data_IF_786265253990
#
_entry.id   IF_786265253990
#
_cell.length_a   1.000
_cell.length_b   1.000
_cell.length_c   1.000
_cell.angle_alpha   90.00
_cell.angle_beta   90.00
_cell.angle_gamma   90.00
#
_symmetry.space_group_name_H-M   'P 1'
#
loop_
_entity.id
_entity.type
_entity.pdbx_description
1 polymer ?
#
# COMPACT_ATOMS: atom_id res chain seq x y z
N UNK A 1 15.95 1.93 -31.95
CA UNK A 1 15.03 1.15 -31.35
C UNK A 1 14.92 1.09 -29.77
N UNK A 2 16.05 0.17 -29.00
CA UNK A 2 16.75 0.65 -27.91
C UNK A 2 17.10 2.10 -27.64
N UNK A 3 17.51 3.17 -28.49
CA UNK A 3 17.40 4.76 -28.26
C UNK A 3 16.03 5.39 -27.88
N UNK A 4 15.35 4.76 -28.28
CA UNK A 4 14.36 5.67 -27.65
C UNK A 4 13.75 4.98 -26.46
N UNK A 5 13.34 3.73 -26.00
CA UNK A 5 13.19 3.55 -24.66
C UNK A 5 14.27 4.04 -23.39
N UNK A 6 15.37 3.71 -24.10
CA UNK A 6 16.64 4.76 -23.02
C UNK A 6 16.30 6.40 -22.96
N UNK A 7 15.87 6.92 -23.96
CA UNK A 7 15.39 8.11 -23.90
C UNK A 7 14.61 8.54 -23.69
N UNK A 8 13.42 7.60 -23.38
CA UNK A 8 12.12 7.87 -22.73
C UNK A 8 12.22 7.71 -21.28
N UNK A 9 13.34 6.84 -20.80
CA UNK A 9 13.72 6.68 -19.33
C UNK A 9 14.52 8.03 -19.39
N UNK A 10 15.30 8.60 -19.39
CA UNK A 10 16.03 9.35 -19.37
C UNK A 10 15.35 10.72 -19.20
N UNK A 11 14.56 10.70 -20.01
CA UNK A 11 13.26 12.17 -19.78
C UNK A 11 12.93 11.67 -18.33
N UNK A 12 11.99 10.84 -18.04
CA UNK A 12 11.31 10.67 -17.05
C UNK A 12 12.22 10.38 -15.68
N UNK A 13 13.94 10.34 -15.83
CA UNK A 13 14.95 10.75 -14.68
C UNK A 13 14.52 12.23 -14.73
N UNK A 14 14.86 12.70 -15.55
CA UNK A 14 15.03 14.43 -15.33
C UNK A 14 13.27 14.89 -15.45
N UNK A 15 12.38 14.14 -14.42
CA UNK A 15 10.97 14.75 -14.22
C UNK A 15 10.65 15.23 -15.62
N UNK A 16 10.89 14.77 -16.77
CA UNK A 16 10.14 15.38 -18.32
C UNK A 16 9.17 14.35 -18.42
N UNK A 17 8.00 14.35 -17.53
CA UNK A 17 7.20 13.20 -17.86
C UNK A 17 6.11 13.36 -18.90
N UNK A 18 5.74 14.52 -19.15
CA UNK A 18 4.99 14.31 -20.67
C UNK A 18 5.66 14.43 -21.60
N UNK A 19 6.83 14.79 -22.06
CA UNK A 19 7.92 14.12 -23.00
C UNK A 19 8.05 12.64 -22.99
N UNK A 20 8.31 12.04 -22.07
CA UNK A 20 8.75 10.78 -21.63
C UNK A 20 7.56 10.05 -21.72
N UNK A 21 6.35 10.42 -21.39
CA UNK A 21 5.09 10.06 -21.70
C UNK A 21 4.76 9.43 -23.52
N UNK A 22 5.04 10.76 -24.04
CA UNK A 22 4.67 10.93 -25.64
C UNK A 22 5.94 9.68 -26.32
N UNK A 23 6.99 9.60 -25.79
CA UNK A 23 8.11 8.60 -25.90
C UNK A 23 7.85 7.17 -25.97
N UNK A 24 7.02 6.82 -24.67
CA UNK A 24 6.68 5.11 -24.22
C UNK A 24 5.65 5.16 -25.05
N UNK A 25 4.72 6.23 -25.51
CA UNK A 25 3.13 5.64 -26.08
C UNK A 25 3.58 5.14 -27.59
N UNK A 26 4.45 5.74 -28.18
CA UNK A 26 4.95 5.62 -29.46
C UNK A 26 5.58 4.07 -29.03
N UNK A 27 6.08 3.48 -28.13
CA UNK A 27 6.72 2.21 -28.10
C UNK A 27 5.66 1.00 -27.67
N UNK A 28 4.30 1.52 -27.65
CA UNK A 28 2.84 0.93 -27.11
C UNK A 28 3.01 -0.41 -27.95
N UNK A 29 3.17 -0.10 -29.35
CA UNK A 29 2.99 -1.01 -30.63
C UNK A 29 4.22 -1.74 -31.14
N UNK A 30 5.33 -1.17 -30.10
CA UNK A 30 7.01 -2.10 -30.67
C UNK A 30 6.95 -3.51 -29.77
N UNK A 31 7.41 -4.57 -31.42
CA UNK A 31 7.70 -6.20 -30.32
C UNK A 31 8.86 -5.46 -29.98
N UNK A 32 9.66 -4.85 -30.00
CA UNK A 32 11.43 -5.03 -29.02
C UNK A 32 11.16 -5.01 -27.62
N UNK A 33 10.20 -4.27 -27.18
CA UNK A 33 10.11 -4.06 -25.30
C UNK A 33 9.22 -4.42 -24.76
N UNK A 34 9.26 -4.89 -23.48
CA UNK A 34 8.09 -5.50 -22.62
C UNK A 34 6.79 -4.37 -22.83
N UNK A 35 6.07 -4.51 -23.56
CA UNK A 35 4.85 -3.59 -23.64
C UNK A 35 4.24 -3.87 -22.17
N UNK A 36 5.06 -4.28 -21.40
CA UNK A 36 3.70 -4.26 -19.41
C UNK A 36 4.14 -3.22 -19.26
N UNK A 37 6.14 -3.05 -19.59
CA UNK A 37 7.07 -2.48 -18.78
C UNK A 37 6.68 -0.58 -19.28
N UNK A 38 6.42 -0.89 -20.84
CA UNK A 38 5.47 0.61 -21.32
C UNK A 38 4.60 1.42 -21.05
N UNK A 39 3.75 0.22 -20.27
CA UNK A 39 2.33 0.76 -19.97
C UNK A 39 2.73 0.74 -18.18
N UNK A 40 3.13 0.42 -17.79
CA UNK A 40 3.31 0.92 -16.07
C UNK A 40 4.16 2.23 -16.25
N UNK A 41 5.60 2.49 -16.96
CA UNK A 41 5.85 4.11 -17.42
C UNK A 41 5.00 5.07 -17.74
N UNK A 42 4.08 4.69 -18.86
CA UNK A 42 2.65 5.52 -18.98
C UNK A 42 2.62 5.60 -17.76
N UNK A 43 1.75 4.86 -17.24
CA UNK A 43 1.20 5.05 -15.69
C UNK A 43 1.83 5.92 -15.12
N UNK A 44 2.78 5.83 -14.69
CA UNK A 44 4.06 6.67 -14.08
C UNK A 44 3.62 8.29 -14.01
N UNK A 45 3.98 8.76 -15.64
CA UNK A 45 4.16 9.66 -16.27
C UNK A 45 2.74 10.48 -15.82
N UNK A 46 1.66 9.78 -16.16
CA UNK A 46 0.25 10.31 -16.06
C UNK A 46 0.16 10.63 -14.98
N UNK A 47 0.61 9.71 -13.66
CA UNK A 47 0.59 10.38 -12.46
C UNK A 47 1.22 11.69 -11.64
N UNK A 48 2.27 11.87 -12.89
CA UNK A 48 3.58 13.45 -12.27
C UNK A 48 3.52 14.48 -13.41
N UNK A 49 2.72 13.92 -14.44
CA UNK A 49 2.57 15.45 -15.64
C UNK A 49 1.10 15.79 -15.09
N UNK A 50 0.56 17.26 -14.44
CA UNK A 50 -0.91 17.61 -14.45
C UNK A 50 -1.31 17.87 -15.80
N UNK A 51 -0.60 18.32 -16.86
CA UNK A 51 -1.22 18.49 -18.11
C UNK A 51 -1.65 17.32 -18.86
N UNK A 52 -1.32 15.76 -18.12
CA UNK A 52 -2.16 14.92 -18.66
C UNK A 52 -3.25 13.98 -18.11
N UNK A 53 -3.83 12.99 -18.57
CA UNK A 53 -5.24 12.87 -18.00
C UNK A 53 -5.03 11.35 -17.48
N UNK A 54 -4.46 11.98 -16.10
CA UNK A 54 -4.11 10.98 -14.87
C UNK A 54 -5.51 9.85 -14.59
N UNK A 55 -6.77 10.09 -15.04
CA UNK A 55 -7.45 9.26 -14.73
C UNK A 55 -7.33 7.53 -15.68
N UNK A 56 -6.06 8.06 -16.87
CA UNK A 56 -6.24 6.74 -17.70
C UNK A 56 -4.29 5.77 -16.80
N UNK A 57 -4.05 6.49 -15.62
CA UNK A 57 -3.09 6.04 -15.18
C UNK A 57 -3.30 4.52 -14.45
N UNK A 58 -4.37 4.81 -13.62
CA UNK A 58 -4.92 3.35 -13.66
C UNK A 58 -5.07 2.00 -14.36
N UNK A 59 -5.89 2.53 -15.39
CA UNK A 59 -5.86 1.51 -16.68
C UNK A 59 -4.46 0.87 -17.22
N UNK A 60 -3.50 2.03 -17.36
CA UNK A 60 -2.15 1.68 -17.55
C UNK A 60 -1.64 0.95 -16.98
N UNK A 61 -1.59 0.78 -15.20
CA UNK A 61 -1.10 -0.25 -14.60
C UNK A 61 -1.89 -1.11 -14.18
N UNK A 62 -3.24 -1.35 -14.71
CA UNK A 62 -3.74 -2.54 -14.93
C UNK A 62 -3.53 -3.39 -16.00
N UNK A 63 -3.24 -3.25 -16.71
CA UNK A 63 -2.85 -3.66 -17.81
C UNK A 63 -1.15 -4.37 -17.95
N UNK A 64 -0.40 -3.18 -17.29
CA UNK A 64 1.11 -3.18 -16.92
C UNK A 64 0.84 -4.73 -16.02
N UNK A 65 -0.20 -5.14 -14.69
CA UNK A 65 -0.02 -6.27 -14.30
C UNK A 65 -0.05 -7.24 -14.96
N UNK A 66 -0.79 -7.21 -16.11
CA UNK A 66 -1.97 -8.23 -16.42
C UNK A 66 -0.79 -8.86 -17.57
N UNK A 67 0.05 -7.80 -17.96
CA UNK A 67 0.84 -8.04 -19.45
C UNK A 67 2.30 -8.30 -19.07
N UNK A 68 2.64 -7.73 -18.46
CA UNK A 68 4.47 -7.66 -17.86
C UNK A 68 4.67 -8.96 -17.80
N UNK A 69 6.61 -8.98 -18.41
CA UNK A 69 7.25 -10.13 -17.83
C UNK A 69 7.60 -9.86 -16.98
N UNK A 70 8.50 -9.25 -16.41
CA UNK A 70 8.79 -9.05 -14.75
C UNK A 70 7.43 -9.01 -14.08
N UNK A 71 8.36 -10.27 -12.86
CA UNK A 71 7.15 -10.39 -11.85
C UNK A 71 7.07 -9.23 -11.00
N UNK A 72 8.27 -8.41 -11.07
CA UNK A 72 8.39 -7.11 -10.16
C UNK A 72 7.08 -5.82 -10.82
N UNK A 73 7.64 -5.76 -12.21
CA UNK A 73 6.85 -4.82 -12.70
C UNK A 73 5.01 -4.81 -12.92
N UNK A 74 4.81 -6.12 -12.58
CA UNK A 74 3.43 -6.93 -12.46
C UNK A 74 2.94 -7.01 -11.07
N UNK A 75 3.99 -7.13 -9.98
CA UNK A 75 3.42 -6.67 -8.49
C UNK A 75 3.02 -5.10 -8.55
N UNK A 76 4.53 -3.93 -8.74
CA UNK A 76 4.88 -3.07 -8.71
C UNK A 76 3.44 -1.94 -9.44
N UNK A 77 2.79 -2.59 -10.41
CA UNK A 77 1.89 -2.30 -11.25
C UNK A 77 0.60 -2.40 -10.44
N UNK A 78 0.68 -3.58 -10.02
CA UNK A 78 -0.86 -4.07 -9.16
C UNK A 78 -0.95 -3.14 -7.82
N UNK A 79 0.36 -2.82 -7.28
CA UNK A 79 0.51 -1.85 -6.30
C UNK A 79 -0.55 -0.51 -6.65
N UNK A 80 0.36 0.03 -7.60
CA UNK A 80 -0.20 1.19 -7.78
C UNK A 80 -1.66 1.93 -8.14
N UNK A 81 -2.19 0.62 -9.26
CA UNK A 81 -3.06 0.77 -9.23
C UNK A 81 -4.45 0.49 -7.93
N UNK A 82 -4.03 0.00 -6.85
CA UNK A 82 -4.95 -0.05 -5.83
C UNK A 82 -4.54 0.97 -4.89
N UNK A 83 -3.08 1.40 -4.84
CA UNK A 83 -2.91 3.16 -4.71
C UNK A 83 -3.73 4.24 -5.04
N UNK A 84 -4.00 4.12 -6.34
CA UNK A 84 -4.74 5.27 -6.98
C UNK A 84 -6.48 4.84 -6.21
N UNK A 85 -6.55 4.10 -6.59
CA UNK A 85 -8.05 3.41 -6.57
C UNK A 85 -8.29 3.58 -5.63
N UNK A 86 -7.85 3.48 -4.42
CA UNK A 86 -7.94 3.90 -2.99
C UNK A 86 -7.63 5.28 -2.73
N UNK A 87 -7.26 6.18 -3.40
CA UNK A 87 -7.54 7.51 -3.21
C UNK A 87 -8.92 8.42 -3.85
N UNK A 88 -9.06 7.20 -4.88
CA UNK A 88 -10.53 7.83 -5.48
C UNK A 88 -11.81 7.01 -4.15
N UNK A 89 -11.22 6.16 -3.22
CA UNK A 89 -12.31 5.63 -2.31
C UNK A 89 -13.17 4.53 -2.87
N UNK A 90 -12.31 4.05 -3.86
CA UNK A 90 -12.96 2.88 -4.67
C UNK A 90 -12.29 1.83 -3.95
N UNK A 91 -12.61 1.45 -2.47
CA UNK A 91 -11.97 0.46 -1.49
C UNK A 91 -11.99 -1.10 -2.24
N UNK A 92 -13.29 -1.04 -2.73
CA UNK A 92 -13.29 -2.32 -3.11
C UNK A 92 -12.59 -2.70 -4.94
N UNK A 93 -12.47 -2.34 -5.10
CA UNK A 93 -11.91 -2.04 -6.63
C UNK A 93 -9.97 -2.35 -6.23
N UNK A 94 -9.66 -1.06 -5.27
CA UNK A 94 -7.86 -1.29 -4.61
C UNK A 94 -7.77 -2.63 -3.93
N UNK A 95 -8.82 -3.10 -3.31
CA UNK A 95 -8.58 -4.22 -2.26
C UNK A 95 -8.13 -5.44 -3.35
N UNK A 96 -8.94 -5.77 -4.76
CA UNK A 96 -8.57 -6.76 -5.22
C UNK A 96 -7.06 -6.45 -5.66
N UNK A 97 -6.53 -5.44 -6.30
CA UNK A 97 -5.41 -4.71 -6.79
C UNK A 97 -4.23 -5.18 -6.05
N UNK A 98 -4.41 -4.69 -4.55
CA UNK A 98 -3.65 -5.20 -3.46
C UNK A 98 -3.16 -6.88 -3.43
N UNK A 99 -4.54 -7.20 -3.66
CA UNK A 99 -4.53 -9.21 -2.93
C UNK A 99 -3.69 -9.06 -4.35
N UNK A 100 -3.98 -8.85 -5.58
CA UNK A 100 -3.15 -9.46 -6.77
C UNK A 100 -2.32 -8.95 -6.69
N UNK A 101 -1.09 -8.19 -6.21
CA UNK A 101 0.02 -7.42 -5.76
C UNK A 101 0.80 -8.93 -4.72
N UNK A 102 0.24 -8.91 -3.84
CA UNK A 102 0.44 -10.30 -2.42
C UNK A 102 0.40 -11.39 -2.98
N UNK A 103 -0.62 -12.23 -4.37
CA UNK A 103 -1.04 -13.10 -4.73
C UNK A 103 0.91 -13.03 -5.89
N UNK A 104 1.13 -12.43 -6.86
CA UNK A 104 2.52 -12.08 -7.56
C UNK A 104 3.27 -12.12 -6.50
N UNK A 105 3.66 -11.92 -5.26
CA UNK A 105 4.45 -11.84 -4.25
C UNK A 105 4.93 -13.60 -3.92
N UNK A 106 3.20 -13.78 -3.36
CA UNK A 106 3.80 -15.26 -3.44
C UNK A 106 3.71 -16.14 -3.64
N UNK A 107 4.01 -15.52 -5.10
CA UNK A 107 4.09 -17.03 -6.28
C UNK A 107 5.83 -16.58 -7.12
N UNK A 108 5.85 -15.24 -6.89
CA UNK A 108 7.49 -15.13 -7.43
C UNK A 108 7.91 -13.76 -6.28
N UNK A 109 8.42 -13.91 -5.08
CA UNK A 109 9.01 -13.01 -4.06
C UNK A 109 10.05 -12.04 -4.83
N UNK A 110 9.92 -10.59 -5.39
CA UNK A 110 10.53 -9.92 -5.78
C UNK A 110 10.79 -8.21 -5.31
N UNK A 111 10.16 -8.15 -4.16
CA UNK A 111 9.99 -6.62 -3.08
C UNK A 111 9.29 -6.67 -1.82
N UNK A 112 9.77 -7.30 -1.09
CA UNK A 112 9.10 -7.48 0.20
C UNK A 112 8.92 -5.87 0.56
N UNK A 113 9.19 -4.91 0.53
CA UNK A 113 8.52 -2.87 0.64
C UNK A 113 7.53 -3.31 0.16
N UNK A 114 7.41 -3.63 -1.34
CA UNK A 114 5.86 -3.50 -1.59
C UNK A 114 4.74 -4.35 -1.74
N UNK A 115 5.31 -5.82 -0.88
CA UNK A 115 4.57 -6.91 -0.25
C UNK A 115 3.94 -6.15 0.90
N UNK A 116 4.87 -5.58 1.99
CA UNK A 116 4.31 -5.62 2.93
C UNK A 116 3.04 -3.99 3.20
N UNK A 117 3.58 -2.90 2.09
CA UNK A 117 2.86 -1.99 1.44
C UNK A 117 1.34 -2.47 1.02
N UNK A 118 1.41 -3.31 0.33
CA UNK A 118 0.32 -4.19 -0.28
C UNK A 118 -0.83 -4.76 0.94
N UNK A 119 0.29 -5.51 2.10
CA UNK A 119 -0.34 -6.22 3.15
C UNK A 119 -1.25 -4.67 3.75
N UNK A 120 -0.58 -3.72 4.65
CA UNK A 120 -0.94 -2.80 4.92
C UNK A 120 -2.32 -2.21 4.30
N UNK A 121 -2.11 -1.27 3.31
CA UNK A 121 -3.06 -1.25 1.76
C UNK A 121 -4.34 -1.85 2.13
N UNK A 122 -4.20 -3.28 1.98
CA UNK A 122 -5.51 -3.95 2.08
C UNK A 122 -6.11 -4.05 3.30
N UNK A 123 -5.80 -4.20 4.26
CA UNK A 123 -5.73 -3.77 5.72
C UNK A 123 -6.96 -2.76 5.55
N UNK A 124 -6.49 -1.69 5.30
CA UNK A 124 -6.77 -0.08 5.33
C UNK A 124 -8.56 -0.13 4.27
N UNK A 125 -8.22 -1.06 3.24
CA UNK A 125 -9.38 -1.01 2.02
C UNK A 125 -10.64 -1.91 3.23
N UNK A 126 -10.46 -2.81 4.08
CA UNK A 126 -11.28 -3.88 4.60
C UNK A 126 -11.45 -2.83 5.44
N UNK A 127 -10.93 -2.29 6.21
CA UNK A 127 -11.26 -1.11 7.43
C UNK A 127 -12.53 -0.24 7.03
N UNK A 128 -11.92 0.24 5.84
CA UNK A 128 -13.17 1.45 4.79
C UNK A 128 -14.31 1.06 4.45
N UNK A 129 -14.38 -0.09 4.52
CA UNK A 129 -15.76 -1.25 3.84
C UNK A 129 -16.06 -1.75 5.31
N UNK A 130 -15.96 -1.14 6.45
CA UNK A 130 -16.61 -1.29 7.51
C UNK A 130 -15.99 -3.20 8.03
N UNK A 131 -15.19 -3.62 7.16
CA UNK A 131 -14.79 -5.11 7.46
C UNK A 131 -14.20 -5.12 8.02
N UNK A 132 -13.88 -4.86 9.99
CA UNK A 132 -12.79 -4.87 10.96
C UNK A 132 -12.18 -5.81 11.25
N UNK A 133 -13.20 -7.36 11.23
CA UNK A 133 -12.68 -8.32 11.28
C UNK A 133 -11.59 -8.73 10.62
N UNK A 134 -12.14 -8.93 8.65
CA UNK A 134 -10.68 -9.24 8.18
C UNK A 134 -9.81 -7.97 8.16
N UNK A 135 -9.82 -6.75 8.51
CA UNK A 135 -9.05 -5.90 8.45
C UNK A 135 -7.98 -5.74 9.74
N UNK A 136 -8.33 -6.48 10.86
CA UNK A 136 -7.42 -6.75 11.92
C UNK A 136 -6.55 -8.39 12.03
N UNK A 137 -7.69 -9.32 10.73
CA UNK A 137 -6.44 -10.44 10.67
C UNK A 137 -5.57 -10.07 9.41
N UNK A 138 -5.23 -8.73 8.53
CA UNK A 138 -4.10 -8.64 7.46
C UNK A 138 -3.58 -7.47 8.53
N UNK A 139 -3.81 -6.84 9.53
CA UNK A 139 -2.86 -6.11 10.34
C UNK A 139 -2.14 -6.65 11.40
N UNK A 140 -2.37 -7.82 11.32
CA UNK A 140 -1.72 -8.49 12.31
C UNK A 140 -0.62 -8.93 11.49
N UNK A 141 -0.83 -9.65 10.50
CA UNK A 141 0.29 -10.19 9.03
C UNK A 141 1.60 -9.26 8.82
N UNK A 142 0.86 -7.70 8.77
CA UNK A 142 1.69 -6.68 8.69
C UNK A 142 2.85 -6.40 9.67
N UNK A 143 1.88 -6.28 11.08
CA UNK A 143 2.95 -6.19 12.42
C UNK A 143 4.06 -7.44 12.78
N UNK A 144 3.88 -8.64 11.58
CA UNK A 144 4.15 -9.73 11.57
C UNK A 144 5.73 -9.73 10.60
N UNK A 145 5.20 -9.36 9.35
CA UNK A 145 5.88 -9.08 8.21
C UNK A 145 6.80 -8.06 8.30
N UNK A 146 6.60 -6.80 8.71
CA UNK A 146 6.80 -5.22 8.73
C UNK A 146 7.32 -4.75 10.23
N UNK A 147 8.37 -5.23 10.82
CA UNK A 147 8.37 -4.56 12.17
C UNK A 147 8.10 -3.04 12.44
N UNK A 148 8.99 -2.07 11.31
CA UNK A 148 9.13 -0.83 11.26
C UNK A 148 7.37 -0.36 10.52
N UNK A 149 6.53 -1.14 10.63
CA UNK A 149 5.02 -0.67 10.51
C UNK A 149 3.94 -0.90 11.46
N UNK A 150 4.72 -1.71 12.54
CA UNK A 150 3.61 -2.38 14.04
C UNK A 150 3.41 -1.69 14.46
N UNK A 151 3.56 0.05 14.69
CA UNK A 151 3.25 0.68 15.76
C UNK A 151 2.18 0.91 15.12
N UNK A 152 2.21 1.58 13.82
CA UNK A 152 1.09 2.23 13.03
C UNK A 152 -0.25 0.67 12.59
N UNK A 153 0.30 -0.05 12.04
CA UNK A 153 -0.88 -1.38 12.59
C UNK A 153 -1.50 -1.25 13.80
N UNK A 154 -0.61 -1.87 14.89
CA UNK A 154 -1.33 -2.10 15.98
C UNK A 154 -2.48 -1.01 16.74
N UNK A 155 -2.15 0.40 16.38
CA UNK A 155 -3.00 1.55 16.39
C UNK A 155 -3.99 1.25 15.83
N UNK A 156 -4.12 0.95 14.43
CA UNK A 156 -5.32 0.61 13.49
C UNK A 156 -6.10 -0.72 14.05
N UNK A 157 -5.43 -1.91 14.65
CA UNK A 157 -5.89 -3.00 15.31
C UNK A 157 -6.63 -2.60 16.61
N UNK A 158 -6.48 -1.74 17.17
CA UNK A 158 -6.86 -0.99 18.79
C UNK A 158 -8.43 -0.56 17.98
N UNK A 159 -8.44 0.38 16.83
CA UNK A 159 -9.38 0.75 16.10
C UNK A 159 -10.53 0.00 15.80
N UNK A 160 -9.97 -1.32 15.00
CA UNK A 160 -10.90 -2.45 14.55
C UNK A 160 -11.57 -2.62 15.86
N UNK A 161 -10.59 -3.60 17.23
CA UNK A 161 -11.21 -3.86 18.29
C UNK A 161 -12.21 -3.16 18.69
N UNK A 162 -11.98 -2.13 19.24
CA UNK A 162 -13.35 -1.16 19.21
C UNK A 162 -14.71 -0.94 18.51
N UNK A 163 -14.17 -1.29 17.55
CA UNK A 163 -15.63 -1.31 16.52
C UNK A 163 -16.44 -2.83 16.55
N UNK A 164 -15.81 -3.57 16.95
CA UNK A 164 -15.77 -5.21 16.44
C UNK A 164 -16.81 -5.26 18.24
N UNK A 165 -16.36 -4.60 19.22
CA UNK A 165 -16.45 -4.53 21.06
C UNK A 165 -15.65 -5.36 21.33
N UNK A 166 -14.48 -5.62 21.03
CA UNK A 166 -13.75 -6.45 21.86
C UNK A 166 -12.31 -5.74 22.81
N UNK A 167 -13.09 -5.32 23.73
CA UNK A 167 -12.23 -4.08 24.10
C UNK A 167 -11.10 -4.51 25.09
N UNK A 168 -10.99 -6.08 25.68
CA UNK A 168 -10.13 -6.61 26.08
C UNK A 168 -9.05 -6.79 25.25
N UNK A 169 -8.51 -7.32 23.98
CA UNK A 169 -7.95 -7.44 23.12
C UNK A 169 -7.59 -6.11 22.80
N UNK A 170 -8.37 -5.35 22.51
CA UNK A 170 -7.90 -3.20 21.79
C UNK A 170 -7.23 -2.81 23.63
N UNK A 171 -7.50 -3.32 24.68
CA UNK A 171 -6.36 -3.01 25.67
C UNK A 171 -4.94 -3.81 25.89
N UNK A 172 -4.84 -5.24 25.44
CA UNK A 172 -3.68 -5.72 25.21
C UNK A 172 -2.76 -5.24 24.34
N UNK A 173 -3.24 -5.01 23.42
CA UNK A 173 -2.42 -4.23 22.04
C UNK A 173 -2.38 -2.55 22.74
N UNK A 174 -2.97 -2.01 23.63
CA UNK A 174 -2.48 -0.92 24.02
C UNK A 174 -1.53 -0.56 24.97
N UNK A 175 -1.57 -2.05 25.69
CA UNK A 175 -0.12 -2.03 26.40
C UNK A 175 1.37 -2.13 25.85
N UNK A 176 0.94 -3.22 24.88
CA UNK A 176 2.00 -2.97 23.92
C UNK A 176 3.22 -1.85 23.91
N UNK A 177 3.12 -0.40 23.72
CA UNK A 177 2.48 0.79 23.54
C UNK A 177 3.35 1.55 24.82
N UNK A 178 3.18 0.32 25.96
CA UNK A 178 4.32 0.61 27.18
C UNK A 178 5.55 0.33 27.26
N UNK A 179 5.87 -0.22 25.96
CA UNK A 179 7.70 -0.81 25.93
C UNK A 179 8.22 0.24 24.89
N UNK A 180 9.63 0.09 24.76
CA UNK A 180 10.39 0.27 23.72
C UNK A 180 10.04 0.45 22.66
N UNK A 181 9.90 1.54 21.72
CA UNK A 181 10.06 1.48 20.05
C UNK A 181 10.52 -0.07 19.21
N UNK A 182 9.72 -0.81 18.53
CA UNK A 182 10.56 -1.82 18.15
C UNK A 182 11.79 -1.22 17.16
N UNK A 183 13.00 -2.33 17.11
CA UNK A 183 13.89 -2.10 16.34
C UNK A 183 13.56 -1.07 14.69
N UNK A 184 14.51 0.13 14.25
CA UNK A 184 13.98 0.78 13.02
C UNK A 184 12.87 1.53 13.35
N UNK A 185 12.31 1.35 14.08
CA UNK A 185 10.82 2.59 14.27
C UNK A 185 11.41 3.70 14.65
N UNK A 186 11.03 4.57 14.08
CA UNK A 186 10.99 6.27 14.68
C UNK A 186 10.55 6.76 15.69
N UNK A 187 11.52 6.91 17.01
CA UNK A 187 11.17 7.37 18.38
C UNK A 187 10.33 8.68 18.47
N UNK A 188 9.91 9.53 17.67
CA UNK A 188 9.72 10.51 17.77
C UNK A 188 7.79 10.49 17.68
N UNK A 189 8.04 9.18 16.28
CA UNK A 189 6.50 8.99 16.50
C UNK A 189 6.27 7.84 16.98
N UNK A 190 6.76 7.12 17.65
CA UNK A 190 6.37 5.99 18.16
C UNK A 190 6.00 7.06 19.91
N UNK A 191 6.50 7.99 20.29
CA UNK A 191 6.15 9.01 21.56
C UNK A 191 4.66 9.40 21.04
N UNK A 192 4.36 9.87 19.62
CA UNK A 192 3.15 9.97 19.97
C UNK A 192 2.44 9.17 19.68
N UNK A 193 2.23 8.35 19.14
CA UNK A 193 1.52 7.14 18.81
C UNK A 193 1.02 6.70 20.36
N UNK A 194 2.31 6.65 21.41
CA UNK A 194 2.12 6.41 23.10
C UNK A 194 0.70 7.52 23.23
N UNK A 195 1.01 8.83 22.83
CA UNK A 195 0.16 9.97 23.54
C UNK A 195 -1.16 9.84 23.05
N UNK A 196 -1.40 9.11 21.76
CA UNK A 196 -2.57 8.94 21.41
C UNK A 196 -3.42 7.62 21.81
N UNK A 197 -2.87 6.39 22.48
CA UNK A 197 -2.85 5.57 22.97
C UNK A 197 -3.17 5.66 24.26
N UNK A 198 -2.54 6.43 25.07
CA UNK A 198 -2.70 6.55 26.23
C UNK A 198 -4.34 6.66 26.80
N UNK A 199 -4.97 7.62 26.47
CA UNK A 199 -6.11 7.83 26.40
C UNK A 199 -7.39 6.81 26.71
N UNK A 200 -7.08 6.21 25.18
CA UNK A 200 -7.65 4.88 24.84
C UNK A 200 -7.46 3.74 25.88
N UNK A 201 -6.24 3.54 26.43
CA UNK A 201 -5.71 2.35 27.38
C UNK A 201 -6.45 2.84 28.79
N UNK A 202 -6.39 4.02 29.09
CA UNK A 202 -6.97 4.39 30.52
C UNK A 202 -8.59 4.28 30.73
N UNK A 203 -9.38 4.61 29.58
CA UNK A 203 -10.59 4.57 29.14
C UNK A 203 -10.89 3.00 28.91
N UNK A 204 -10.69 2.29 28.54
CA UNK A 204 -10.36 0.55 28.32
C UNK A 204 -10.04 0.16 29.51
N UNK A 205 -9.08 0.28 30.55
CA UNK A 205 -9.22 -0.23 31.76
C UNK A 205 -10.00 0.12 32.52
N UNK A 206 -10.92 1.73 32.69
CA UNK A 206 -11.53 1.66 34.03
C UNK A 206 -12.87 0.95 33.40
N UNK A 207 -13.25 1.30 32.01
CA UNK A 207 -14.62 0.40 30.85
C UNK A 207 -14.35 -1.31 32.21
N UNK A 208 -13.21 -2.12 31.92
CA UNK A 208 -12.79 -3.03 32.23
C UNK A 208 -13.02 -3.84 33.72
N UNK A 209 -12.58 -2.63 34.44
CA UNK A 209 -12.34 -2.91 36.23
C UNK A 209 -13.58 -2.70 36.43
N UNK A 210 -14.87 -1.69 36.48
CA UNK A 210 -15.91 -1.69 36.95
C UNK A 210 -17.43 -2.53 36.55
N UNK A 211 -16.86 -3.56 35.79
CA UNK A 211 -17.54 -4.45 35.20
C UNK A 211 -17.16 -5.87 35.94
N UNK A 212 -16.85 -5.53 36.85
CA UNK A 212 -16.34 -7.01 38.02
C UNK A 212 -16.79 -7.12 39.15
#
# INVERSE_FOLDING_TARGET
MATFYESALQLESEKQFEQAFHHFEKLLFSTDVDRGDVLFHCGWCLENAPELDSKLAVFCYQEAAAIAKSALCRLNSSFRAGWLLMHEKNYREAEKWFSNAIEIYNQTPTSELIYTDSLYWLAVCKESQQRYFDALEVYRKVAEFAPQMAPESWLRQIQCLNNIGNFEQALEICNLFAQSPPQGFDHSRYQELQKQVATERDCLTECLTVNI
#
